data_IF_631129488840
#
_entry.id   IF_631129488840
#
_cell.length_a   1.000
_cell.length_b   1.000
_cell.length_c   1.000
_cell.angle_alpha   90.00
_cell.angle_beta   90.00
_cell.angle_gamma   90.00
#
_symmetry.space_group_name_H-M   'P 1'
#
loop_
_entity.id
_entity.type
_entity.pdbx_description
1 polymer ?
#
# COMPACT_ATOMS: atom_id res chain seq x y z
N UNK A 1 15.77 85.08 62.85
CA UNK A 1 15.11 85.42 61.73
C UNK A 1 16.28 85.96 60.91
N UNK A 2 15.04 85.60 59.40
CA UNK A 2 13.83 85.35 58.99
C UNK A 2 13.58 84.18 58.30
N UNK A 3 12.15 83.90 58.33
CA UNK A 3 11.31 82.40 56.99
C UNK A 3 11.30 83.73 56.10
N UNK A 4 10.28 83.37 54.98
CA UNK A 4 9.75 82.07 54.27
C UNK A 4 9.95 82.15 52.77
N UNK A 5 8.69 80.91 52.47
CA UNK A 5 7.88 80.92 51.26
C UNK A 5 7.92 80.65 49.78
N UNK A 6 8.21 79.47 49.20
CA UNK A 6 6.90 79.42 48.45
C UNK A 6 6.56 78.35 47.97
N UNK A 7 5.17 78.34 47.81
CA UNK A 7 4.34 76.99 47.26
C UNK A 7 4.36 76.13 45.81
N UNK A 8 4.85 74.91 45.78
CA UNK A 8 4.44 74.55 44.76
C UNK A 8 3.70 73.30 44.68
N UNK A 9 2.22 73.09 44.76
CA UNK A 9 1.41 72.21 44.78
C UNK A 9 1.11 71.53 43.41
N UNK A 10 2.41 70.13 43.33
CA UNK A 10 1.57 69.42 42.64
C UNK A 10 0.51 68.77 42.37
N UNK A 11 -0.19 69.63 41.48
CA UNK A 11 -1.26 68.75 41.23
C UNK A 11 -0.97 66.87 40.76
N UNK A 12 -1.90 66.13 41.69
CA UNK A 12 -1.58 64.66 41.48
C UNK A 12 -2.42 64.79 40.16
N UNK A 13 -2.10 64.55 38.95
CA UNK A 13 -2.61 63.56 37.71
C UNK A 13 -2.92 62.49 38.33
N UNK A 14 -4.64 62.33 38.56
CA UNK A 14 -4.89 60.79 38.70
C UNK A 14 -4.92 60.45 36.75
N UNK A 15 -4.61 59.47 36.55
CA UNK A 15 -5.08 59.19 35.04
C UNK A 15 -6.44 58.64 35.33
N UNK A 16 -6.98 58.53 34.30
CA UNK A 16 -8.82 57.76 34.70
C UNK A 16 -8.14 56.49 34.78
N UNK A 17 -9.22 56.04 35.65
CA UNK A 17 -9.21 54.38 35.69
C UNK A 17 -9.27 53.60 34.10
N UNK A 18 -8.17 52.92 34.44
CA UNK A 18 -8.06 51.95 32.82
C UNK A 18 -9.06 50.83 33.30
N UNK A 19 -10.34 50.79 32.86
CA UNK A 19 -11.49 50.04 32.66
C UNK A 19 -11.36 49.03 32.33
N UNK A 20 -10.57 47.71 32.51
CA UNK A 20 -10.53 46.47 31.88
C UNK A 20 -11.85 46.32 31.75
N UNK A 21 -11.86 46.79 29.99
CA UNK A 21 -12.79 45.97 28.93
C UNK A 21 -12.37 44.26 29.39
N UNK A 22 -12.78 43.41 29.96
CA UNK A 22 -12.77 42.19 29.82
C UNK A 22 -13.31 41.85 28.17
N UNK A 23 -12.49 41.79 27.67
CA UNK A 23 -12.60 41.18 26.54
C UNK A 23 -13.07 39.83 26.21
N UNK A 24 -14.58 39.78 26.13
CA UNK A 24 -15.08 38.52 26.13
C UNK A 24 -14.67 37.64 24.60
N UNK A 25 -13.78 36.87 24.63
CA UNK A 25 -13.37 36.37 23.60
C UNK A 25 -14.76 35.87 22.73
N UNK A 26 -14.84 36.19 22.11
CA UNK A 26 -16.10 35.82 20.85
C UNK A 26 -16.01 34.47 20.62
N UNK A 27 -17.31 33.44 21.12
CA UNK A 27 -16.73 32.05 20.77
C UNK A 27 -16.54 31.97 19.67
N UNK A 28 -15.99 30.95 19.76
CA UNK A 28 -15.50 30.74 17.56
C UNK A 28 -17.35 30.55 16.69
N UNK A 29 -17.25 30.95 16.24
CA UNK A 29 -18.21 31.21 15.17
C UNK A 29 -18.08 29.53 14.56
N UNK A 30 -19.24 29.18 14.57
CA UNK A 30 -19.34 27.68 13.66
C UNK A 30 -18.93 28.02 12.02
N UNK A 31 -18.28 27.88 12.05
CA UNK A 31 -17.86 28.02 10.31
C UNK A 31 -18.03 26.24 10.15
N UNK A 32 -19.41 26.51 9.41
CA UNK A 32 -19.93 25.36 8.59
C UNK A 32 -19.08 25.23 7.31
N UNK A 33 -18.71 23.83 6.59
CA UNK A 33 -18.09 23.93 5.07
C UNK A 33 -19.16 24.33 4.50
N UNK A 34 -18.62 25.43 3.39
CA UNK A 34 -19.85 25.76 2.00
C UNK A 34 -20.23 24.74 0.95
N UNK A 35 -21.16 24.54 0.70
CA UNK A 35 -21.49 23.46 -0.04
C UNK A 35 -20.64 23.45 -2.05
N UNK A 36 -20.30 24.43 -1.93
CA UNK A 36 -19.09 25.31 -2.92
C UNK A 36 -17.86 24.25 -2.60
N UNK A 37 -17.41 24.59 -1.22
CA UNK A 37 -16.46 23.93 -1.11
C UNK A 37 -16.27 22.31 -1.11
N UNK A 38 -17.16 21.78 -0.28
CA UNK A 38 -17.31 20.59 -1.36
C UNK A 38 -17.56 19.89 -2.51
N UNK A 39 -17.67 20.95 -3.05
CA UNK A 39 -18.30 20.39 -4.40
C UNK A 39 -17.26 20.73 -5.87
N UNK A 40 -15.93 21.67 -5.38
CA UNK A 40 -14.63 21.91 -6.25
C UNK A 40 -14.06 20.48 -5.38
N UNK A 41 -14.28 20.47 -3.99
CA UNK A 41 -12.99 19.09 -3.24
C UNK A 41 -13.07 17.64 -4.40
N UNK A 42 -15.02 16.82 -4.27
CA UNK A 42 -15.34 16.07 -5.23
C UNK A 42 -14.92 15.82 -6.38
N UNK A 43 -15.10 17.40 -7.21
CA UNK A 43 -14.73 16.87 -8.77
C UNK A 43 -13.08 17.23 -8.87
N UNK A 44 -12.45 17.70 -7.99
CA UNK A 44 -11.12 17.24 -7.90
C UNK A 44 -10.77 16.18 -7.86
N UNK A 45 -11.18 15.55 -7.03
CA UNK A 45 -10.68 14.47 -6.58
C UNK A 45 -10.87 13.07 -7.57
N UNK A 46 -12.25 13.29 -8.27
CA UNK A 46 -13.22 12.57 -9.08
C UNK A 46 -12.03 12.62 -10.68
N UNK A 47 -11.80 13.79 -11.25
CA UNK A 47 -10.89 13.93 -12.07
C UNK A 47 -9.67 13.07 -11.98
N UNK A 48 -8.84 13.41 -10.96
CA UNK A 48 -8.00 13.05 -10.56
C UNK A 48 -8.02 10.91 -10.52
N UNK A 49 -9.01 10.77 -9.55
CA UNK A 49 -9.05 9.24 -9.84
C UNK A 49 -9.66 8.71 -10.98
N UNK A 50 -9.84 9.12 -12.58
CA UNK A 50 -10.57 9.01 -13.26
C UNK A 50 -9.42 8.41 -14.15
N UNK A 51 -8.05 8.97 -13.87
CA UNK A 51 -6.99 8.43 -14.67
C UNK A 51 -6.10 7.79 -14.00
N UNK A 52 -6.22 7.74 -12.46
CA UNK A 52 -5.28 7.07 -11.51
C UNK A 52 -6.08 5.37 -11.42
N UNK A 53 -7.03 5.63 -11.27
CA UNK A 53 -7.73 3.99 -11.23
C UNK A 53 -7.20 3.16 -12.12
N UNK A 54 -7.03 3.18 -13.28
CA UNK A 54 -7.17 2.26 -14.33
C UNK A 54 -5.62 1.41 -14.39
N UNK A 55 -4.79 2.51 -13.85
CA UNK A 55 -3.51 2.22 -13.60
C UNK A 55 -3.08 1.70 -12.28
N UNK A 56 -3.60 1.86 -11.32
CA UNK A 56 -3.70 1.21 -10.22
C UNK A 56 -4.30 -0.62 -10.30
N UNK A 57 -5.40 -0.45 -10.65
CA UNK A 57 -5.96 -1.63 -10.90
C UNK A 57 -4.92 -2.75 -11.88
N UNK A 58 -4.34 -2.29 -12.96
CA UNK A 58 -3.20 -3.05 -13.52
C UNK A 58 -2.01 -3.26 -12.24
N UNK A 59 -1.52 -2.37 -11.95
CA UNK A 59 -0.16 -2.51 -10.79
C UNK A 59 -0.89 -3.65 -9.76
N UNK A 60 -1.95 -3.65 -9.50
CA UNK A 60 -2.77 -4.74 -8.47
C UNK A 60 -2.60 -5.81 -8.77
N UNK A 61 -3.24 -5.98 -10.33
CA UNK A 61 -3.27 -7.52 -10.85
C UNK A 61 -2.16 -8.27 -11.21
N UNK A 62 -1.33 -7.22 -11.76
CA UNK A 62 0.32 -7.44 -11.93
C UNK A 62 0.90 -8.10 -10.51
N UNK A 63 0.84 -7.68 -9.43
CA UNK A 63 1.40 -7.68 -8.58
C UNK A 63 0.59 -9.02 -7.59
N UNK A 64 -0.92 -9.29 -8.04
CA UNK A 64 -1.45 -10.48 -7.78
C UNK A 64 -0.63 -11.60 -8.48
N UNK A 65 -0.38 -11.24 -9.53
CA UNK A 65 0.05 -12.45 -10.55
C UNK A 65 1.46 -12.80 -10.02
N UNK A 66 2.53 -11.97 -9.77
CA UNK A 66 3.79 -11.75 -9.23
C UNK A 66 4.03 -12.73 -7.73
N UNK A 67 2.74 -12.62 -6.92
CA UNK A 67 3.14 -13.10 -5.73
C UNK A 67 2.61 -14.98 -5.89
N UNK A 68 1.59 -15.10 -6.91
CA UNK A 68 1.32 -16.48 -6.99
C UNK A 68 2.25 -16.95 -7.52
N UNK A 69 3.07 -16.43 -8.58
CA UNK A 69 3.88 -16.90 -9.44
C UNK A 69 5.05 -17.13 -8.46
N UNK A 70 5.65 -16.31 -7.47
CA UNK A 70 6.76 -16.32 -5.96
C UNK A 70 6.53 -17.67 -5.60
N UNK A 71 5.13 -17.95 -4.83
CA UNK A 71 4.80 -18.83 -3.97
C UNK A 71 5.32 -20.39 -4.46
N UNK A 72 4.95 -20.22 -5.87
CA UNK A 72 4.80 -21.33 -6.53
C UNK A 72 5.86 -21.98 -6.72
N UNK A 73 7.15 -20.85 -7.37
CA UNK A 73 8.65 -20.94 -7.56
C UNK A 73 9.37 -21.60 -6.67
N UNK A 74 9.27 -20.80 -5.22
CA UNK A 74 9.59 -21.12 -3.99
C UNK A 74 9.54 -22.92 -3.79
N UNK A 75 7.63 -23.25 -3.80
CA UNK A 75 7.82 -24.45 -3.51
C UNK A 75 8.56 -25.74 -5.19
N UNK A 76 8.00 -25.21 -6.15
CA UNK A 76 9.29 -25.41 -7.26
C UNK A 76 11.04 -26.00 -6.71
N UNK A 77 11.27 -24.56 -6.62
CA UNK A 77 12.56 -24.88 -5.79
C UNK A 77 12.67 -25.77 -4.40
N UNK A 78 11.81 -25.53 -3.69
CA UNK A 78 11.96 -27.01 -2.45
C UNK A 78 12.21 -28.18 -3.26
N UNK A 79 10.97 -28.56 -4.12
CA UNK A 79 10.90 -29.59 -4.60
C UNK A 79 12.50 -30.05 -5.64
N UNK A 80 12.71 -29.23 -6.43
CA UNK A 80 13.90 -29.38 -7.58
C UNK A 80 14.87 -30.01 -6.32
N UNK A 81 14.80 -29.45 -4.97
CA UNK A 81 15.94 -29.80 -4.13
C UNK A 81 15.80 -31.42 -3.80
N UNK A 82 14.35 -31.56 -3.37
CA UNK A 82 14.44 -32.84 -3.01
C UNK A 82 14.90 -33.90 -4.31
N UNK A 83 14.19 -33.59 -5.06
CA UNK A 83 14.72 -34.43 -6.63
C UNK A 83 15.96 -34.73 -6.86
N UNK A 84 16.97 -33.77 -6.84
CA UNK A 84 18.47 -33.91 -6.55
C UNK A 84 18.96 -34.75 -5.81
N UNK A 85 18.58 -34.71 -4.30
CA UNK A 85 19.06 -35.24 -2.63
C UNK A 85 18.34 -36.68 -2.71
N UNK A 86 17.23 -37.04 -3.48
CA UNK A 86 16.18 -37.94 -3.06
C UNK A 86 16.07 -38.64 -1.78
N UNK A 87 15.85 -36.90 -1.12
CA UNK A 87 15.40 -36.74 0.32
C UNK A 87 13.38 -36.60 0.02
N UNK A 88 12.88 -37.41 0.31
CA UNK A 88 11.17 -37.14 -0.36
C UNK A 88 10.78 -35.38 0.70
N UNK A 89 11.09 -34.89 -0.17
CA UNK A 89 10.24 -33.23 -0.15
C UNK A 89 8.76 -33.34 -0.48
N UNK A 90 7.58 -33.33 0.78
CA UNK A 90 6.26 -32.80 0.41
C UNK A 90 6.22 -31.42 -0.10
N UNK A 91 5.05 -31.52 -0.68
CA UNK A 91 4.65 -29.89 -0.89
C UNK A 91 3.24 -29.79 -1.53
N UNK A 92 2.40 -28.54 -1.54
CA UNK A 92 1.14 -28.80 -1.45
C UNK A 92 0.72 -28.23 -3.04
N UNK A 93 0.08 -28.71 -4.18
CA UNK A 93 0.05 -27.65 -4.92
C UNK A 93 -0.99 -26.12 -4.59
N UNK A 94 -0.87 -25.08 -5.04
CA UNK A 94 -1.58 -23.84 -4.44
C UNK A 94 -2.93 -23.53 -5.44
N UNK A 95 -3.27 -24.18 -6.29
CA UNK A 95 -4.29 -24.62 -6.71
C UNK A 95 -5.49 -25.30 -6.60
N UNK A 96 -4.97 -26.83 -6.58
CA UNK A 96 -6.13 -28.18 -6.24
C UNK A 96 -5.72 -28.04 -4.18
N UNK A 97 -5.02 -27.61 -3.87
CA UNK A 97 -4.62 -28.22 -3.05
C UNK A 97 -4.10 -29.56 -2.29
N UNK A 98 -3.60 -30.42 -3.29
CA UNK A 98 -3.10 -31.92 -3.95
C UNK A 98 -1.70 -31.92 -3.33
N UNK A 99 -1.11 -33.01 -2.31
CA UNK A 99 -0.18 -32.98 -1.69
C UNK A 99 0.50 -33.78 -2.81
N UNK A 100 1.48 -33.72 -3.19
CA UNK A 100 2.50 -34.09 -3.84
C UNK A 100 4.03 -34.43 -3.32
N UNK A 101 4.82 -35.05 -3.52
CA UNK A 101 6.15 -35.79 -3.07
C UNK A 101 7.49 -35.41 -4.45
N UNK A 102 8.43 -34.77 -4.02
CA UNK A 102 9.32 -34.75 -4.44
C UNK A 102 10.90 -35.64 -4.52
N UNK A 103 10.75 -36.66 -4.76
CA UNK A 103 11.85 -37.78 -4.53
C UNK A 103 13.03 -38.19 -5.51
N UNK A 104 12.64 -37.73 -6.82
CA UNK A 104 13.60 -37.54 -7.98
C UNK A 104 12.69 -38.94 -8.59
N UNK A 105 12.02 -39.37 -8.43
CA UNK A 105 11.58 -40.74 -8.49
C UNK A 105 10.79 -40.67 -10.32
N UNK A 106 9.92 -39.45 -10.12
CA UNK A 106 9.13 -39.32 -11.46
C UNK A 106 8.91 -37.72 -11.42
N UNK A 107 8.57 -36.60 -12.84
CA UNK A 107 8.67 -35.48 -12.72
C UNK A 107 7.50 -34.79 -12.03
N UNK A 108 7.30 -33.95 -11.51
CA UNK A 108 6.37 -32.81 -11.08
C UNK A 108 5.99 -32.03 -11.52
N UNK A 109 4.48 -31.31 -11.85
CA UNK A 109 3.29 -30.99 -12.46
C UNK A 109 2.61 -30.66 -12.01
N UNK A 110 2.41 -28.99 -11.63
CA UNK A 110 1.32 -28.38 -10.85
C UNK A 110 1.13 -27.07 -11.01
N UNK A 111 0.19 -26.46 -10.91
CA UNK A 111 -0.44 -25.29 -11.48
C UNK A 111 -0.19 -23.96 -10.02
N UNK A 112 0.16 -22.89 -10.41
CA UNK A 112 0.35 -21.94 -9.86
C UNK A 112 -1.09 -21.80 -9.04
N UNK A 113 -1.46 -20.58 -8.03
CA UNK A 113 -3.47 -20.07 -8.08
C UNK A 113 -3.39 -19.51 -9.38
N UNK A 114 -4.84 -19.05 -9.88
CA UNK A 114 -5.17 -18.27 -10.77
C UNK A 114 -5.33 -16.88 -10.11
N UNK A 115 -5.13 -16.16 -10.93
CA UNK A 115 -4.94 -14.70 -10.62
C UNK A 115 -6.07 -14.05 -11.62
N UNK A 116 -6.52 -13.18 -11.60
CA UNK A 116 -7.45 -12.43 -12.12
C UNK A 116 -6.86 -10.55 -12.61
N UNK A 117 -6.85 -10.31 -14.09
CA UNK A 117 -6.49 -9.12 -14.24
C UNK A 117 -5.33 -9.08 -14.94
N UNK A 118 -5.05 -8.32 -15.48
CA UNK A 118 -3.25 -7.98 -16.78
C UNK A 118 -2.36 -8.20 -15.68
N UNK A 119 -1.75 -9.33 -16.10
CA UNK A 119 -0.51 -10.01 -15.49
C UNK A 119 0.64 -9.42 -16.67
N UNK A 120 0.38 -8.75 -18.04
CA UNK A 120 1.23 -8.49 -18.63
C UNK A 120 2.94 -7.96 -18.11
N UNK A 121 3.99 -8.59 -18.52
CA UNK A 121 5.28 -8.21 -18.37
C UNK A 121 5.68 -9.12 -16.80
N UNK A 122 4.52 -10.04 -16.09
CA UNK A 122 5.24 -10.39 -14.88
C UNK A 122 5.69 -11.74 -15.51
N UNK A 123 6.69 -12.25 -14.91
CA UNK A 123 8.01 -12.55 -15.26
C UNK A 123 8.13 -14.38 -14.59
N UNK A 124 8.06 -15.47 -15.27
CA UNK A 124 8.11 -16.88 -14.33
C UNK A 124 9.47 -17.54 -15.04
N UNK A 125 10.64 -17.19 -14.46
CA UNK A 125 12.05 -17.54 -15.47
C UNK A 125 11.94 -16.70 -16.44
N UNK A 126 12.18 -17.61 -17.83
CA UNK A 126 12.34 -17.13 -18.82
C UNK A 126 10.96 -16.92 -19.47
N UNK A 127 9.97 -17.09 -19.10
CA UNK A 127 8.54 -16.77 -19.52
C UNK A 127 8.19 -15.83 -19.21
N UNK A 128 7.68 -14.75 -19.68
CA UNK A 128 6.79 -13.76 -19.89
C UNK A 128 4.92 -13.70 -19.98
N UNK A 129 4.09 -13.15 -18.68
CA UNK A 129 2.53 -13.70 -18.91
C UNK A 129 2.09 -12.47 -20.00
N UNK A 130 1.31 -13.04 -20.79
CA UNK A 130 0.78 -11.82 -21.88
C UNK A 130 -1.31 -11.72 -20.66
N UNK A 131 -1.18 -10.37 -21.43
CA UNK A 131 -2.82 -10.09 -21.12
C UNK A 131 -3.94 -11.19 -20.55
N UNK A 132 -3.57 -12.27 -21.21
CA UNK A 132 -4.53 -13.54 -21.27
C UNK A 132 -3.84 -14.62 -20.28
N UNK A 133 -3.04 -14.60 -19.69
CA UNK A 133 -2.28 -15.41 -18.94
C UNK A 133 -3.00 -15.32 -17.02
N UNK A 134 -3.29 -16.35 -16.73
CA UNK A 134 -4.77 -16.49 -15.67
C UNK A 134 -4.02 -17.43 -14.83
N UNK A 135 -2.90 -18.06 -15.21
CA UNK A 135 -2.02 -19.34 -14.09
C UNK A 135 -0.77 -19.55 -14.80
N UNK A 136 -0.15 -20.17 -14.29
CA UNK A 136 1.19 -20.48 -14.48
C UNK A 136 1.59 -21.81 -13.97
N UNK A 137 2.05 -22.76 -15.37
CA UNK A 137 2.36 -24.25 -15.19
C UNK A 137 3.72 -24.55 -14.75
N UNK A 138 3.77 -25.31 -13.47
CA UNK A 138 5.34 -25.32 -13.23
C UNK A 138 5.50 -26.98 -13.74
N UNK A 139 6.48 -27.41 -14.22
CA UNK A 139 7.56 -28.55 -14.44
C UNK A 139 8.86 -28.89 -13.51
N UNK A 140 8.98 -29.64 -12.61
CA UNK A 140 9.91 -29.66 -12.01
C UNK A 140 10.59 -31.43 -12.71
N UNK A 141 11.92 -31.29 -12.99
CA UNK A 141 12.37 -32.87 -14.05
C UNK A 141 12.95 -33.32 -12.59
N UNK A 142 13.28 -34.52 -12.88
CA UNK A 142 13.72 -35.77 -12.23
C UNK A 142 15.33 -35.60 -12.02
N UNK A 143 16.13 -34.35 -12.68
CA UNK A 143 17.25 -33.93 -12.48
C UNK A 143 17.21 -32.54 -11.86
N UNK A 144 16.15 -31.98 -11.19
CA UNK A 144 15.53 -30.72 -10.20
C UNK A 144 15.55 -29.19 -11.50
N UNK A 145 15.64 -29.78 -12.59
CA UNK A 145 15.23 -28.75 -13.45
C UNK A 145 14.11 -27.91 -13.29
N UNK A 146 13.57 -26.70 -12.80
CA UNK A 146 13.11 -26.22 -13.06
C UNK A 146 12.34 -25.47 -14.21
N UNK A 147 11.37 -25.62 -15.10
CA UNK A 147 10.47 -25.33 -16.16
C UNK A 147 9.15 -24.34 -15.99
N UNK A 148 8.78 -22.93 -16.32
CA UNK A 148 7.40 -22.37 -15.77
C UNK A 148 7.48 -21.84 -17.33
N UNK A 149 6.37 -22.60 -17.70
CA UNK A 149 5.02 -21.52 -18.26
C UNK A 149 4.03 -20.88 -18.37
N UNK A 150 3.78 -19.61 -18.81
CA UNK A 150 2.45 -18.75 -19.11
C UNK A 150 1.54 -18.54 -20.11
#
# INVERSE_FOLDING_TARGET
MPNPSSPFRRRRFFPPSYQRQARGWPAPVRTGFTLLELMVVVSIVGTISAVVLPNYLRARSSAEAGASIGESLGIAKNCAVGMISRIPTEGTEPRSGNAFTCDGTRQIVFFSRSWSGDATGVRCLSSVASRWTSSALFIVGQNGLVTCYL
#
